data_IF_077589095597
#
_entry.id   IF_077589095597
#
_cell.length_a   1.000
_cell.length_b   1.000
_cell.length_c   1.000
_cell.angle_alpha   90.00
_cell.angle_beta   90.00
_cell.angle_gamma   90.00
#
_symmetry.space_group_name_H-M   'P 1'
#
loop_
_entity.id
_entity.type
_entity.pdbx_description
1 polymer ?
#
# COMPACT_ATOMS: atom_id res chain seq x y z
N UNK A 1 -1.05 -21.16 11.26
CA UNK A 1 -1.05 -20.33 10.65
C UNK A 1 -1.82 -19.67 9.71
N UNK A 2 -2.82 -18.83 9.73
CA UNK A 2 -3.79 -18.60 9.09
C UNK A 2 -3.37 -17.27 7.89
N UNK A 3 -1.72 -17.61 7.60
CA UNK A 3 -1.61 -16.65 6.57
C UNK A 3 -2.55 -16.38 5.61
N UNK A 4 -3.70 -15.39 5.61
CA UNK A 4 -4.51 -15.29 4.41
C UNK A 4 -3.61 -14.59 3.60
N UNK A 5 -3.23 -14.92 1.97
CA UNK A 5 -2.05 -14.09 1.53
C UNK A 5 -2.53 -12.89 0.91
N UNK A 6 -3.83 -12.10 1.51
CA UNK A 6 -4.20 -10.85 0.99
C UNK A 6 -5.70 -10.74 2.39
N UNK A 7 -5.14 -9.39 2.81
CA UNK A 7 -6.25 -8.54 3.38
C UNK A 7 -7.37 -9.43 3.29
N UNK A 8 -8.89 -9.00 3.84
CA UNK A 8 -9.90 -9.06 3.39
C UNK A 8 -10.72 -8.21 2.70
N UNK A 9 -11.70 -8.83 1.35
CA UNK A 9 -12.15 -8.09 0.51
C UNK A 9 -12.79 -7.05 1.27
N UNK A 10 -13.13 -6.30 0.48
CA UNK A 10 -14.08 -4.78 0.84
C UNK A 10 -13.80 -4.02 1.82
N UNK A 11 -12.07 -3.95 2.46
CA UNK A 11 -11.44 -3.02 3.32
C UNK A 11 -10.18 -2.38 2.82
N UNK A 12 -10.40 -1.42 3.15
CA UNK A 12 -9.57 -0.08 2.95
C UNK A 12 -8.05 -0.91 2.89
N UNK A 13 -7.62 -2.02 3.73
CA UNK A 13 -6.30 -2.61 3.58
C UNK A 13 -5.98 -3.44 2.73
N UNK A 14 -7.11 -4.18 1.79
CA UNK A 14 -7.20 -4.99 0.90
C UNK A 14 -6.92 -3.57 -0.27
N UNK A 15 -8.02 -2.27 -0.61
CA UNK A 15 -7.36 -1.38 -1.59
C UNK A 15 -5.94 -1.09 -1.32
N UNK A 16 -5.36 -0.90 -0.37
CA UNK A 16 -3.74 -0.48 -0.16
C UNK A 16 -2.92 -1.41 -0.87
N UNK A 17 -3.62 -2.87 0.01
CA UNK A 17 -2.41 -4.13 -0.81
C UNK A 17 -2.84 -3.96 -2.13
N UNK A 18 -4.12 -4.06 -2.97
CA UNK A 18 -4.10 -3.94 -4.57
C UNK A 18 -3.44 -2.88 -5.37
N UNK A 19 -3.44 -1.62 -4.43
CA UNK A 19 -2.22 -0.66 -5.34
C UNK A 19 -1.14 -0.49 -5.00
N UNK A 20 -0.48 -1.22 -3.77
CA UNK A 20 1.10 -1.23 -3.64
C UNK A 20 1.65 -2.05 -4.73
N UNK A 21 1.00 -3.02 -4.72
CA UNK A 21 1.74 -4.12 -5.37
C UNK A 21 1.66 -4.41 -7.32
N UNK A 22 0.87 -3.22 -7.97
CA UNK A 22 0.64 -2.87 -9.07
C UNK A 22 2.01 -2.85 -9.33
N UNK A 23 2.80 -3.06 -10.69
CA UNK A 23 4.05 -2.45 -11.57
C UNK A 23 4.84 -1.07 -10.48
N UNK A 24 3.62 0.21 -11.13
CA UNK A 24 4.36 1.27 -10.95
C UNK A 24 3.54 1.40 -9.14
N UNK A 25 3.60 0.72 -8.19
CA UNK A 25 2.65 0.78 -7.59
C UNK A 25 1.47 2.28 -7.33
N UNK A 26 1.48 2.86 -6.17
CA UNK A 26 0.42 4.28 -5.77
C UNK A 26 0.91 5.15 -5.05
N UNK A 27 0.75 6.24 -5.35
CA UNK A 27 0.76 7.94 -5.14
C UNK A 27 0.13 8.27 -3.82
N UNK A 28 0.35 9.06 -3.45
CA UNK A 28 -0.13 9.77 -1.96
C UNK A 28 -1.52 9.89 -2.36
N UNK A 29 -1.31 10.34 -3.80
CA UNK A 29 -3.10 11.29 -4.27
C UNK A 29 -3.86 9.78 -4.31
N UNK A 30 -3.07 8.91 -5.18
CA UNK A 30 -3.95 7.62 -5.75
C UNK A 30 -4.93 7.00 -3.71
N UNK A 31 -3.60 6.83 -3.12
CA UNK A 31 -4.37 6.18 -2.18
C UNK A 31 -5.21 6.98 -1.17
N UNK A 32 -4.98 8.44 -0.87
CA UNK A 32 -5.95 9.33 -0.30
C UNK A 32 -7.35 8.64 -1.23
N UNK A 33 -7.20 9.28 -2.40
CA UNK A 33 -8.36 9.04 -3.38
C UNK A 33 -8.88 7.54 -3.41
N UNK A 34 -8.59 6.67 -3.42
CA UNK A 34 -9.06 4.94 -3.19
C UNK A 34 -9.56 4.74 -1.67
N UNK A 35 -9.02 5.01 -1.01
CA UNK A 35 -9.51 5.00 0.38
C UNK A 35 -10.37 5.81 0.70
N UNK A 36 -10.42 7.04 0.49
CA UNK A 36 -11.55 8.07 1.27
C UNK A 36 -10.72 8.73 2.20
N UNK A 37 -9.30 8.75 2.16
CA UNK A 37 -8.47 9.25 3.50
C UNK A 37 -7.95 10.68 2.91
N UNK A 38 -7.68 11.44 4.04
CA UNK A 38 -6.89 12.44 3.63
C UNK A 38 -5.49 12.24 4.50
N UNK A 39 -4.21 11.48 4.31
CA UNK A 39 -3.39 11.17 4.88
C UNK A 39 -2.15 11.94 4.25
N UNK A 40 -1.25 12.11 4.85
CA UNK A 40 0.00 12.97 4.91
C UNK A 40 1.06 11.79 4.31
N UNK A 41 0.66 10.85 4.50
CA UNK A 41 1.97 9.59 4.04
C UNK A 41 1.68 8.21 5.05
N UNK A 42 1.67 7.26 3.73
CA UNK A 42 0.92 5.78 4.03
C UNK A 42 2.49 4.84 4.05
N UNK A 43 3.57 5.50 4.28
CA UNK A 43 5.05 4.52 4.94
C UNK A 43 4.69 3.84 6.24
N UNK A 44 3.90 3.95 6.65
CA UNK A 44 3.69 2.55 7.82
C UNK A 44 2.87 1.54 7.86
N UNK A 45 1.77 2.11 6.49
CA UNK A 45 0.35 1.35 5.97
C UNK A 45 1.25 0.34 5.22
N UNK A 46 2.06 0.68 4.36
CA UNK A 46 2.96 0.30 3.09
C UNK A 46 4.42 -1.30 4.01
N UNK A 47 4.56 -0.64 4.55
CA UNK A 47 5.53 -1.52 6.16
C UNK A 47 4.73 -2.74 6.28
N UNK A 48 3.67 -2.32 7.34
CA UNK A 48 3.01 -3.02 7.42
C UNK A 48 2.48 -4.39 6.87
N UNK A 49 2.42 -4.16 5.70
CA UNK A 49 1.45 -4.78 4.53
C UNK A 49 2.29 -5.70 3.94
N UNK A 50 3.70 -4.42 3.47
CA UNK A 50 4.52 -5.88 3.09
C UNK A 50 4.88 -6.18 4.26
N UNK A 51 5.17 -6.49 5.78
CA UNK A 51 5.48 -7.27 6.51
C UNK A 51 4.31 -8.59 6.89
N UNK A 52 2.84 -8.05 6.92
CA UNK A 52 1.89 -8.92 7.02
C UNK A 52 1.60 -9.76 5.94
N UNK A 53 1.65 -9.46 4.53
CA UNK A 53 1.70 -10.40 3.17
C UNK A 53 2.65 -10.46 2.70
N UNK A 54 4.03 -10.16 3.20
CA UNK A 54 5.25 -10.52 2.36
C UNK A 54 5.42 -9.45 0.85
N UNK A 55 7.12 -9.44 0.82
CA UNK A 55 7.41 -8.51 -0.16
C UNK A 55 8.01 -7.56 0.42
N UNK A 56 9.26 -6.42 -0.75
CA UNK A 56 9.72 -5.32 0.08
C UNK A 56 9.08 -4.64 -0.24
N UNK A 57 8.97 -3.57 0.92
CA UNK A 57 8.19 -1.93 0.40
C UNK A 57 9.29 -0.73 0.12
N UNK A 58 8.77 -0.09 -0.78
CA UNK A 58 9.50 0.74 -1.27
C UNK A 58 8.76 2.26 -1.40
N UNK A 59 9.45 3.42 -1.12
CA UNK A 59 9.14 4.54 -1.19
C UNK A 59 9.78 5.66 -1.72
N UNK A 60 9.57 6.64 -2.65
CA UNK A 60 10.10 7.11 -3.46
C UNK A 60 9.45 8.94 -3.81
N UNK A 61 10.06 9.61 -3.86
CA UNK A 61 9.20 11.38 -4.06
C UNK A 61 8.87 11.72 -2.96
N UNK A 62 8.30 13.08 -2.91
CA UNK A 62 7.57 13.95 -1.65
C UNK A 62 6.38 14.72 -2.39
N UNK A 63 5.60 15.00 -1.22
CA UNK A 63 4.04 15.62 -1.25
C UNK A 63 3.31 13.89 -1.68
N UNK A 64 2.52 14.93 -2.81
CA UNK A 64 1.12 14.39 -3.36
C UNK A 64 1.89 13.01 -4.41
N UNK A 65 2.58 13.63 -5.18
CA UNK A 65 3.47 12.35 -5.56
C UNK A 65 4.31 11.76 -5.60
N UNK A 66 4.45 11.56 -3.82
CA UNK A 66 5.18 10.07 -3.39
C UNK A 66 4.32 8.78 -3.57
N UNK A 67 5.59 8.10 -3.93
CA UNK A 67 5.10 6.88 -4.46
C UNK A 67 5.33 5.78 -3.67
N UNK A 68 4.57 4.98 -3.52
CA UNK A 68 4.30 3.86 -2.42
C UNK A 68 4.35 2.17 -3.26
N UNK A 69 5.31 1.14 -3.13
CA UNK A 69 4.70 0.12 -4.01
C UNK A 69 5.56 -0.67 -2.97
N UNK A 70 4.94 -2.39 -3.52
CA UNK A 70 5.67 -3.66 -2.88
C UNK A 70 5.89 -4.36 -3.73
N UNK A 71 7.71 -4.91 -3.88
CA UNK A 71 8.22 -6.24 -5.26
C UNK A 71 7.96 -7.04 -4.43
N UNK A 72 6.96 -8.27 -4.38
CA UNK A 72 7.02 -9.67 -4.17
C UNK A 72 8.10 -10.37 -4.21
N UNK A 73 8.71 -10.91 -3.12
CA UNK A 73 10.14 -11.53 -3.01
C UNK A 73 9.73 -13.17 -4.17
#
# INVERSE_FOLDING_TARGET
MASSDKPRLGTKRRIMYDLLHRPQGATLAELNRATGWDAFSYINDTKAIARDYGGTPHINGGGQSRRFWITKN
#
